data_IF_523048479736
#
_entry.id   IF_523048479736
#
_cell.length_a   1.000
_cell.length_b   1.000
_cell.length_c   1.000
_cell.angle_alpha   90.00
_cell.angle_beta   90.00
_cell.angle_gamma   90.00
#
_symmetry.space_group_name_H-M   'P 1'
#
loop_
_entity.id
_entity.type
_entity.pdbx_description
1 polymer ?
#
# COMPACT_ATOMS: atom_id res chain seq x y z
N UNK A 1 6.03 -56.79 -22.76
CA UNK A 1 6.71 -55.63 -23.13
C UNK A 1 6.17 -54.25 -21.97
N UNK A 2 6.97 -54.03 -20.90
CA UNK A 2 6.67 -52.81 -20.54
C UNK A 2 7.51 -52.10 -20.68
N UNK A 3 7.38 -50.63 -21.25
CA UNK A 3 8.00 -49.85 -22.23
C UNK A 3 8.66 -48.62 -20.48
N UNK A 4 9.63 -49.31 -20.69
CA UNK A 4 10.66 -47.69 -19.75
C UNK A 4 10.87 -46.27 -19.82
N UNK A 5 10.08 -45.92 -18.92
CA UNK A 5 10.59 -44.40 -19.00
C UNK A 5 11.26 -44.03 -17.70
N UNK A 6 12.55 -43.98 -17.51
CA UNK A 6 13.69 -43.79 -16.38
C UNK A 6 13.58 -42.23 -15.91
N UNK A 7 13.06 -41.72 -14.47
CA UNK A 7 13.42 -41.32 -13.67
C UNK A 7 13.97 -39.87 -14.54
N UNK A 8 13.62 -38.22 -13.81
CA UNK A 8 14.10 -37.23 -13.23
C UNK A 8 13.78 -36.94 -11.49
N UNK A 9 14.92 -37.20 -10.80
CA UNK A 9 14.74 -37.11 -9.41
C UNK A 9 14.68 -35.71 -9.57
N UNK A 10 13.97 -34.47 -8.79
CA UNK A 10 14.22 -33.33 -8.22
C UNK A 10 13.83 -33.43 -6.99
N UNK A 11 14.23 -32.81 -6.07
CA UNK A 11 13.92 -32.96 -4.83
C UNK A 11 12.87 -32.11 -3.76
N UNK A 12 12.59 -33.04 -3.05
CA UNK A 12 11.43 -31.60 -1.55
C UNK A 12 10.78 -31.27 -2.30
N UNK A 13 9.59 -31.39 -1.30
CA UNK A 13 8.63 -30.63 -0.79
C UNK A 13 7.56 -29.40 -1.33
N UNK A 14 6.50 -29.85 -0.92
CA UNK A 14 5.08 -28.67 -1.45
C UNK A 14 4.99 -28.86 -3.15
N UNK A 15 4.11 -29.89 -3.53
CA UNK A 15 3.13 -29.71 -4.83
C UNK A 15 1.86 -28.62 -4.09
N UNK A 16 2.05 -27.37 -4.21
CA UNK A 16 1.27 -26.53 -3.33
C UNK A 16 0.22 -26.68 -5.17
N UNK A 17 -0.80 -27.95 -4.77
CA UNK A 17 -1.99 -27.38 -5.73
C UNK A 17 -2.10 -26.34 -6.12
N UNK A 18 -2.79 -25.67 -7.52
CA UNK A 18 -2.80 -24.18 -8.21
C UNK A 18 -3.94 -24.17 -7.91
N UNK A 19 -5.38 -25.15 -6.99
CA UNK A 19 -6.72 -24.65 -6.37
C UNK A 19 -5.93 -24.22 -5.06
N UNK A 20 -4.97 -24.80 -4.13
CA UNK A 20 -4.78 -24.38 -2.81
C UNK A 20 -4.27 -22.72 -2.90
N UNK A 21 -3.65 -22.52 -4.46
CA UNK A 21 -3.04 -20.77 -4.02
C UNK A 21 -4.32 -19.85 -4.51
N UNK A 22 -5.28 -20.32 -5.27
CA UNK A 22 -6.28 -19.64 -5.77
C UNK A 22 -7.39 -19.72 -4.50
N UNK A 23 -7.38 -20.81 -3.75
CA UNK A 23 -8.19 -20.85 -1.94
C UNK A 23 -7.63 -19.72 -1.44
N UNK A 24 -6.16 -19.71 -0.88
CA UNK A 24 -5.24 -19.27 -0.33
C UNK A 24 -5.77 -17.48 -0.66
N UNK A 25 -5.61 -16.88 -1.59
CA UNK A 25 -5.92 -15.84 -2.52
C UNK A 25 -7.50 -15.20 -2.03
N UNK A 26 -8.37 -15.99 -2.35
CA UNK A 26 -9.61 -15.79 -2.13
C UNK A 26 -9.96 -15.96 -0.56
N UNK A 27 -9.53 -16.83 -0.01
CA UNK A 27 -9.90 -16.40 1.88
C UNK A 27 -8.69 -15.19 2.51
N UNK A 28 -8.02 -14.82 1.35
CA UNK A 28 -7.15 -13.45 2.09
C UNK A 28 -8.03 -12.48 1.20
N UNK A 29 -8.80 -12.79 -0.28
CA UNK A 29 -9.95 -11.23 -0.26
C UNK A 29 -11.08 -11.50 0.84
N UNK A 30 -11.96 -12.52 1.27
CA UNK A 30 -13.01 -12.75 1.74
C UNK A 30 -13.05 -11.83 3.17
N UNK A 31 -11.51 -12.42 3.95
CA UNK A 31 -10.99 -11.73 5.35
C UNK A 31 -10.62 -10.17 5.34
N UNK A 32 -10.47 -9.40 3.94
CA UNK A 32 -10.37 -8.20 4.19
C UNK A 32 -11.80 -7.20 3.52
N UNK A 33 -12.69 -7.81 4.45
CA UNK A 33 -14.11 -6.77 4.64
C UNK A 33 -13.30 -5.38 4.32
N UNK A 34 -14.37 -4.47 3.16
CA UNK A 34 -14.30 -3.36 3.14
C UNK A 34 -13.03 -2.42 2.66
N UNK A 35 -12.04 -3.18 2.09
CA UNK A 35 -10.88 -2.40 1.43
C UNK A 35 -11.16 -1.71 0.59
N UNK A 36 -12.25 -2.15 -0.10
CA UNK A 36 -12.45 -1.76 -1.32
C UNK A 36 -12.23 -0.42 -1.87
N UNK A 37 -12.19 0.97 -0.99
CA UNK A 37 -12.21 2.31 -1.00
C UNK A 37 -11.68 2.95 0.31
N UNK A 38 -11.03 2.16 1.50
CA UNK A 38 -10.66 2.99 2.39
C UNK A 38 -9.31 3.31 2.89
N UNK A 39 -8.76 4.34 3.03
CA UNK A 39 -9.54 5.62 3.64
C UNK A 39 -10.29 6.25 2.06
N UNK A 40 -11.30 7.27 2.13
CA UNK A 40 -12.24 7.69 1.17
C UNK A 40 -11.01 8.92 0.60
N UNK A 41 -11.31 9.44 -0.49
CA UNK A 41 -10.03 11.18 -0.89
C UNK A 41 -10.61 11.70 -0.06
N UNK A 42 -12.14 11.61 0.58
CA UNK A 42 -12.94 12.86 1.45
C UNK A 42 -12.08 12.97 2.72
N UNK A 43 -12.14 11.78 3.02
CA UNK A 43 -11.20 11.15 4.70
C UNK A 43 -9.69 12.14 4.72
N UNK A 44 -9.34 11.54 3.50
CA UNK A 44 -7.36 11.60 3.44
C UNK A 44 -7.70 13.22 3.14
N UNK A 45 -8.25 14.23 2.49
CA UNK A 45 -8.06 15.55 2.42
C UNK A 45 -8.51 16.38 3.63
N UNK A 46 -9.09 15.93 4.46
CA UNK A 46 -9.95 16.13 6.10
C UNK A 46 -8.46 16.09 6.90
N UNK A 47 -8.06 15.01 6.50
CA UNK A 47 -6.79 14.39 7.67
C UNK A 47 -5.82 15.42 7.45
N UNK A 48 -5.42 15.15 6.33
CA UNK A 48 -4.00 16.26 5.60
C UNK A 48 -4.42 17.88 5.62
N UNK A 49 -5.39 18.33 5.86
CA UNK A 49 -5.68 19.44 6.20
C UNK A 49 -6.15 19.83 7.84
N UNK A 50 -6.11 19.32 8.23
CA UNK A 50 -6.84 19.44 9.51
C UNK A 50 -6.05 20.14 10.66
N UNK A 51 -4.33 20.22 10.22
CA UNK A 51 -3.44 20.90 10.90
C UNK A 51 -3.19 22.56 10.43
N UNK A 52 -4.14 22.65 9.41
CA UNK A 52 -4.30 24.23 9.18
C UNK A 52 -5.29 25.22 10.31
N UNK A 53 -4.44 26.29 10.33
CA UNK A 53 -4.89 27.18 10.89
C UNK A 53 -6.04 27.98 10.61
N UNK A 54 -6.97 28.77 11.46
CA UNK A 54 -8.23 29.51 10.75
C UNK A 54 -7.66 30.37 10.24
N UNK A 55 -7.35 30.28 9.01
CA UNK A 55 -7.42 32.03 7.94
C UNK A 55 -5.93 31.22 6.54
N UNK A 56 -5.22 30.02 7.39
CA UNK A 56 -4.32 29.97 6.40
C UNK A 56 -4.32 29.05 5.39
N UNK A 57 -3.77 29.06 4.03
CA UNK A 57 -4.26 28.13 2.79
C UNK A 57 -4.01 27.04 3.04
N UNK A 58 -5.22 25.95 2.54
CA UNK A 58 -4.77 24.71 2.60
C UNK A 58 -3.31 23.74 2.10
N UNK A 59 -2.97 22.97 2.99
CA UNK A 59 -1.58 22.38 2.56
C UNK A 59 -2.30 21.54 1.00
N UNK A 60 -3.13 21.33 0.93
CA UNK A 60 -3.44 20.21 -0.24
C UNK A 60 -4.85 20.42 -1.11
N UNK A 61 -4.70 21.25 -2.28
CA UNK A 61 -5.78 21.81 -2.71
C UNK A 61 -6.57 21.05 -3.61
N UNK A 62 -5.44 20.28 -4.22
CA UNK A 62 -5.52 19.40 -5.74
C UNK A 62 -5.13 18.08 -5.11
N UNK A 63 -6.32 17.00 -5.82
CA UNK A 63 -6.04 15.80 -6.06
C UNK A 63 -4.54 15.16 -6.71
N UNK A 64 -4.01 16.22 -7.00
CA UNK A 64 -3.09 15.42 -7.85
C UNK A 64 -1.57 15.40 -6.67
N UNK A 65 -2.21 16.70 -5.80
CA UNK A 65 -0.72 16.28 -4.71
C UNK A 65 -0.94 15.28 -4.25
N UNK A 66 -2.51 15.26 -3.37
CA UNK A 66 -2.28 13.78 -2.71
C UNK A 66 -2.30 12.76 -3.23
N UNK A 67 -2.08 12.57 -4.60
CA UNK A 67 -1.46 10.99 -5.05
C UNK A 67 -0.28 10.88 -6.01
N UNK A 68 0.66 12.15 -6.01
CA UNK A 68 2.49 12.70 -6.04
C UNK A 68 2.99 11.86 -4.97
N UNK A 69 1.87 12.69 -3.24
CA UNK A 69 2.57 11.93 -2.59
C UNK A 69 2.44 10.96 -2.05
N UNK A 70 1.15 10.14 -2.16
CA UNK A 70 1.58 8.69 -1.88
C UNK A 70 2.10 7.75 -2.73
N UNK A 71 2.22 8.26 -4.21
CA UNK A 71 3.33 7.72 -4.89
C UNK A 71 4.71 7.97 -4.34
N UNK A 72 5.41 9.30 -4.59
CA UNK A 72 6.38 9.09 -4.06
C UNK A 72 6.56 8.21 -2.19
N UNK A 73 5.89 8.13 -1.64
CA UNK A 73 5.79 7.84 -0.35
C UNK A 73 6.34 5.95 -0.92
N UNK A 74 5.17 5.49 -1.56
CA UNK A 74 5.00 4.43 -2.17
C UNK A 74 6.54 3.45 -2.72
N UNK A 75 7.53 4.62 -3.01
CA UNK A 75 8.88 4.21 -3.94
C UNK A 75 9.93 4.36 -3.03
N UNK A 76 9.58 5.37 -1.89
CA UNK A 76 10.40 4.73 -0.78
C UNK A 76 10.43 3.84 -0.14
N UNK A 77 9.07 2.96 0.19
CA UNK A 77 8.81 1.49 1.05
C UNK A 77 9.39 0.88 0.06
N UNK A 78 9.09 0.96 -1.18
CA UNK A 78 10.01 0.00 -2.41
C UNK A 78 11.35 0.22 -1.93
N UNK A 79 12.32 1.39 -2.05
CA UNK A 79 13.36 1.25 -1.71
C UNK A 79 14.48 0.64 -0.61
N UNK A 80 13.34 0.13 0.67
CA UNK A 80 13.63 -0.50 1.94
C UNK A 80 13.32 0.13 2.99
N UNK A 81 12.69 1.87 2.66
CA UNK A 81 12.31 2.45 4.10
C UNK A 81 11.27 1.68 5.21
N UNK A 82 11.07 1.89 6.15
CA UNK A 82 10.31 0.72 6.94
C UNK A 82 8.96 1.72 6.88
N UNK A 83 7.94 0.93 6.46
CA UNK A 83 6.44 1.25 7.12
C UNK A 83 6.36 1.96 8.78
N UNK A 84 5.27 2.80 8.40
CA UNK A 84 4.98 3.55 9.63
C UNK A 84 4.00 3.56 9.89
N UNK A 85 2.91 2.58 9.49
CA UNK A 85 1.50 2.22 9.69
C UNK A 85 1.39 1.13 11.23
N UNK A 86 0.27 1.96 11.45
CA UNK A 86 0.58 0.96 13.36
C UNK A 86 -0.01 -0.75 12.91
N UNK A 87 -1.04 -0.59 11.40
CA UNK A 87 -1.41 -2.07 11.27
C UNK A 87 -1.27 -1.75 9.77
N UNK A 88 -0.40 -2.68 9.32
CA UNK A 88 -0.80 -3.37 7.56
C UNK A 88 -1.74 -3.92 7.05
N UNK A 89 -2.76 -3.94 7.20
CA UNK A 89 -4.23 -4.42 6.39
C UNK A 89 -3.81 -4.79 5.23
N UNK A 90 -2.95 -4.36 4.08
CA UNK A 90 -2.78 -4.79 3.14
C UNK A 90 -0.96 -4.41 2.73
N UNK A 91 -0.13 -5.44 2.40
CA UNK A 91 0.88 -5.29 2.13
C UNK A 91 1.46 -4.49 0.34
N UNK A 92 0.22 -4.10 -0.15
CA UNK A 92 1.14 -3.20 -1.18
C UNK A 92 1.70 -2.06 -0.69
N UNK A 93 2.66 -1.24 -1.10
CA UNK A 93 3.53 -0.19 -0.67
C UNK A 93 2.93 1.26 -0.96
N UNK A 94 1.56 0.99 -2.35
CA UNK A 94 0.49 2.47 -2.11
C UNK A 94 -0.40 2.38 -1.03
N UNK A 95 -0.75 1.08 -0.64
CA UNK A 95 -1.87 1.18 0.29
C UNK A 95 -1.45 1.22 1.48
N UNK A 96 -0.02 1.35 2.10
CA UNK A 96 0.51 1.40 3.44
C UNK A 96 0.91 3.22 2.98
N UNK A 97 1.72 3.50 1.82
CA UNK A 97 1.79 5.21 2.35
C UNK A 97 0.33 6.01 2.43
N UNK A 98 -1.19 5.08 1.65
CA UNK A 98 -2.24 5.81 1.67
C UNK A 98 -3.02 5.84 3.20
N UNK A 99 -2.74 4.53 4.28
CA UNK A 99 -2.98 4.86 5.61
C UNK A 99 -2.04 5.15 6.31
N UNK A 100 -0.62 5.54 6.23
CA UNK A 100 0.54 6.20 6.74
C UNK A 100 0.03 8.31 6.72
N UNK A 101 -0.27 8.51 5.71
CA UNK A 101 -1.25 9.37 5.03
C UNK A 101 -2.54 9.87 5.85
N UNK A 102 -3.37 9.06 6.20
CA UNK A 102 -4.77 8.77 6.67
C UNK A 102 -4.50 9.05 8.40
N UNK A 103 -3.45 8.41 9.06
CA UNK A 103 -2.48 8.16 9.87
C UNK A 103 -1.84 9.70 10.75
N UNK A 104 -1.50 9.96 9.27
CA UNK A 104 -0.87 11.69 9.87
C UNK A 104 0.52 11.31 10.12
N UNK A 105 1.15 9.92 10.34
CA UNK A 105 2.65 10.25 9.81
C UNK A 105 3.34 10.26 9.06
N UNK A 106 2.62 10.64 7.90
CA UNK A 106 3.69 11.37 6.69
C UNK A 106 2.11 12.54 6.33
N UNK A 107 3.13 13.82 6.53
CA UNK A 107 3.36 15.46 6.21
C UNK A 107 3.74 15.43 4.51
N UNK A 108 2.66 16.08 3.73
CA UNK A 108 3.12 16.76 2.19
C UNK A 108 3.39 18.53 2.80
N UNK A 109 4.54 19.34 2.82
CA UNK A 109 5.17 20.29 2.69
C UNK A 109 4.97 20.90 1.09
N UNK A 110 4.60 22.02 1.06
CA UNK A 110 4.42 22.92 0.09
C UNK A 110 6.20 22.81 -0.24
N UNK A 111 6.81 23.11 -1.35
CA UNK A 111 8.08 23.47 -1.62
C UNK A 111 7.79 25.13 -1.47
N UNK A 112 7.85 25.82 -0.43
CA UNK A 112 8.83 26.69 -0.02
C UNK A 112 9.78 26.75 -0.96
N UNK A 113 9.94 28.13 -1.53
CA UNK A 113 11.61 28.51 -2.50
C UNK A 113 12.69 28.63 -1.81
N UNK A 114 12.97 27.79 -1.07
CA UNK A 114 14.00 27.72 0.26
C UNK A 114 14.86 26.70 -0.32
N UNK A 115 15.37 26.46 -1.70
CA UNK A 115 16.51 25.48 -1.85
C UNK A 115 16.99 26.12 -3.03
N UNK A 116 17.67 27.86 -2.30
CA UNK A 116 18.92 28.42 -3.68
C UNK A 116 20.45 28.12 -2.74
#
# INVERSE_FOLDING_TARGET
MQKHGKKLTLDIGNQISLIKINESESAARQKRGNIMIHPSYVELMKVVNNNVEFGEEPVVNSRYSLVIAAAKRARQIIAGDEPMADKITCPKPLSIAVEELYEGKVKIIPDTEDEE
#
